data_IF_416780613897
#
_entry.id   IF_416780613897
#
_cell.length_a   1.000
_cell.length_b   1.000
_cell.length_c   1.000
_cell.angle_alpha   90.00
_cell.angle_beta   90.00
_cell.angle_gamma   90.00
#
_symmetry.space_group_name_H-M   'P 1'
#
loop_
_entity.id
_entity.type
_entity.pdbx_description
1 polymer ?
#
# COMPACT_ATOMS: atom_id res chain seq x y z
N UNK A 1 -19.48 21.75 51.29
CA UNK A 1 -20.61 21.91 50.36
C UNK A 1 -20.83 23.38 49.01
N UNK A 2 -20.12 22.67 48.20
CA UNK A 2 -20.32 23.82 46.70
C UNK A 2 -21.13 23.07 45.58
N UNK A 3 -22.36 23.52 45.61
CA UNK A 3 -22.93 22.59 44.66
C UNK A 3 -22.72 24.04 43.09
N UNK A 4 -22.06 23.42 41.97
CA UNK A 4 -23.39 22.82 40.83
C UNK A 4 -23.66 23.92 40.26
N UNK A 5 -23.26 24.59 39.18
CA UNK A 5 -24.61 24.12 37.90
C UNK A 5 -23.60 24.78 36.51
N UNK A 6 -23.75 24.16 35.66
CA UNK A 6 -23.64 24.38 33.93
C UNK A 6 -23.21 25.33 33.39
N UNK A 7 -22.36 25.61 32.34
CA UNK A 7 -21.82 26.11 31.30
C UNK A 7 -22.88 26.40 30.18
N UNK A 8 -23.99 27.06 29.82
CA UNK A 8 -24.96 27.29 28.42
C UNK A 8 -24.21 27.36 27.49
N UNK A 9 -24.54 25.98 26.59
CA UNK A 9 -23.96 26.64 25.12
C UNK A 9 -25.23 27.75 24.59
N UNK A 10 -23.89 28.66 24.13
CA UNK A 10 -24.56 29.59 22.92
C UNK A 10 -24.80 29.90 21.87
N UNK A 11 -26.05 29.27 21.06
CA UNK A 11 -26.56 29.42 19.78
C UNK A 11 -26.49 30.94 19.16
N UNK A 12 -25.69 30.80 18.44
CA UNK A 12 -25.36 31.91 16.72
C UNK A 12 -26.76 32.15 16.47
N UNK A 13 -26.65 33.62 16.04
CA UNK A 13 -28.60 33.62 15.68
C UNK A 13 -28.37 33.94 13.85
N UNK A 14 -29.12 33.19 13.00
CA UNK A 14 -29.53 33.95 12.25
C UNK A 14 -30.56 35.03 12.06
N UNK A 15 -30.45 36.10 10.91
CA UNK A 15 -30.95 36.78 10.82
C UNK A 15 -31.54 37.61 9.74
N UNK A 16 -32.71 36.92 9.13
CA UNK A 16 -33.36 37.20 7.86
C UNK A 16 -33.41 39.28 7.39
N UNK A 17 -33.51 39.19 6.44
CA UNK A 17 -34.17 40.73 6.08
C UNK A 17 -33.78 41.61 4.84
N UNK A 18 -34.11 41.41 4.08
CA UNK A 18 -34.68 42.25 2.58
C UNK A 18 -33.92 43.15 1.78
N UNK A 19 -33.85 42.77 0.55
CA UNK A 19 -34.21 43.44 -0.91
C UNK A 19 -33.85 45.01 -0.87
N UNK A 20 -32.62 45.52 -1.65
CA UNK A 20 -33.05 46.46 -2.63
C UNK A 20 -32.37 45.90 -4.24
N UNK A 21 -33.06 46.48 -5.13
CA UNK A 21 -33.01 46.29 -6.33
C UNK A 21 -32.23 47.30 -7.19
N UNK A 22 -30.91 46.47 -7.85
CA UNK A 22 -30.08 47.35 -8.30
C UNK A 22 -29.86 46.31 -9.50
N UNK A 23 -30.68 47.31 -10.54
CA UNK A 23 -30.49 46.57 -12.43
C UNK A 23 -29.57 47.42 -12.62
N UNK A 24 -28.37 46.84 -13.04
CA UNK A 24 -27.60 46.80 -14.55
C UNK A 24 -27.56 45.85 -15.49
N UNK A 25 -27.67 46.12 -16.32
CA UNK A 25 -27.95 45.48 -17.39
C UNK A 25 -26.17 45.71 -17.93
N UNK A 26 -25.80 44.45 -18.07
CA UNK A 26 -24.67 44.83 -19.24
C UNK A 26 -24.21 43.19 -19.35
N UNK A 27 -24.04 42.87 -20.60
CA UNK A 27 -24.12 41.49 -20.90
C UNK A 27 -21.80 41.17 -20.99
N UNK A 28 -21.79 40.34 -20.23
CA UNK A 28 -20.97 39.67 -21.20
C UNK A 28 -21.37 38.11 -20.83
N UNK A 29 -21.07 37.68 -22.49
CA UNK A 29 -21.64 36.41 -22.81
C UNK A 29 -20.33 35.22 -22.32
N UNK A 30 -20.80 34.28 -21.40
CA UNK A 30 -20.25 33.01 -21.21
C UNK A 30 -20.25 32.43 -22.71
N UNK A 31 -18.87 32.78 -23.19
CA UNK A 31 -18.67 31.92 -24.48
C UNK A 31 -18.57 30.10 -23.84
N UNK A 32 -19.50 29.68 -24.86
CA UNK A 32 -19.89 28.34 -24.81
C UNK A 32 -18.60 27.74 -25.61
N UNK A 33 -17.17 27.73 -24.55
CA UNK A 33 -15.91 26.98 -24.61
C UNK A 33 -16.14 25.58 -24.42
N UNK A 34 -16.40 24.56 -25.75
CA UNK A 34 -16.91 23.21 -25.27
C UNK A 34 -15.83 22.40 -23.94
N UNK A 35 -16.75 21.92 -23.04
CA UNK A 35 -16.44 20.80 -22.36
C UNK A 35 -15.78 19.37 -23.52
N UNK A 36 -15.01 19.35 -24.57
CA UNK A 36 -14.26 18.56 -24.85
C UNK A 36 -14.16 17.86 -23.51
N UNK A 37 -14.91 16.18 -23.82
CA UNK A 37 -14.88 15.57 -22.74
C UNK A 37 -13.52 14.36 -23.66
N UNK A 38 -12.02 15.34 -22.94
CA UNK A 38 -10.63 14.49 -22.74
C UNK A 38 -11.06 13.08 -22.53
N UNK A 39 -10.62 11.85 -23.30
CA UNK A 39 -10.71 10.44 -22.71
C UNK A 39 -9.90 10.64 -21.74
N UNK A 40 -10.32 10.50 -20.63
CA UNK A 40 -9.51 9.65 -19.65
C UNK A 40 -8.85 8.69 -19.65
N UNK A 41 -7.30 8.43 -20.53
CA UNK A 41 -6.51 7.73 -20.60
C UNK A 41 -5.83 7.50 -19.05
N UNK A 42 -6.39 6.18 -18.64
CA UNK A 42 -5.98 5.65 -17.49
C UNK A 42 -4.73 6.07 -17.20
N UNK A 43 -3.51 6.80 -16.84
CA UNK A 43 -2.55 6.64 -16.55
C UNK A 43 -2.19 6.39 -15.53
N UNK A 44 -1.76 4.86 -15.69
CA UNK A 44 -0.86 4.43 -14.62
C UNK A 44 0.39 4.69 -15.03
N UNK A 45 0.88 5.72 -14.45
CA UNK A 45 1.96 6.53 -14.63
C UNK A 45 2.48 6.80 -13.45
N UNK A 46 3.28 5.63 -13.17
CA UNK A 46 4.51 5.22 -12.35
C UNK A 46 5.58 4.15 -12.72
N UNK A 47 6.45 4.84 -13.11
CA UNK A 47 7.84 4.51 -13.84
C UNK A 47 7.41 3.60 -14.81
N UNK A 48 7.68 3.41 -15.98
CA UNK A 48 8.10 2.43 -17.27
C UNK A 48 9.42 1.95 -16.31
N UNK A 49 10.00 1.30 -15.45
CA UNK A 49 11.09 0.50 -14.96
C UNK A 49 10.91 -0.29 -16.85
N UNK A 50 12.33 0.04 -17.59
CA UNK A 50 11.94 -0.40 -19.14
C UNK A 50 13.47 -2.07 -17.88
N UNK A 51 12.42 -2.83 -19.05
CA UNK A 51 12.99 -4.81 -18.51
C UNK A 51 13.81 -4.71 -19.52
N UNK A 52 15.24 -4.87 -19.06
CA UNK A 52 16.03 -5.62 -19.65
C UNK A 52 15.81 -6.86 -20.24
N UNK A 53 15.56 -7.50 -20.82
CA UNK A 53 15.60 -9.14 -21.33
C UNK A 53 16.32 -9.69 -21.52
N UNK A 54 18.10 -9.19 -21.01
CA UNK A 54 18.88 -10.19 -20.97
C UNK A 54 19.74 -10.21 -19.42
N UNK A 55 19.19 -9.66 -18.32
CA UNK A 55 19.16 -10.08 -17.25
C UNK A 55 19.50 -11.33 -16.73
N UNK A 56 20.37 -12.07 -16.73
CA UNK A 56 20.47 -13.46 -16.01
C UNK A 56 21.27 -12.76 -14.83
N UNK A 57 20.43 -12.45 -13.66
CA UNK A 57 21.06 -12.95 -12.16
C UNK A 57 22.08 -11.56 -11.38
N UNK A 58 20.92 -10.50 -11.79
CA UNK A 58 21.79 -9.36 -10.87
C UNK A 58 20.24 -8.02 -10.71
N UNK A 59 19.46 -8.63 -9.75
CA UNK A 59 17.63 -7.73 -9.92
C UNK A 59 18.59 -6.52 -8.63
N UNK A 60 19.14 -5.35 -9.17
CA UNK A 60 19.43 -4.17 -8.60
C UNK A 60 18.27 -4.30 -7.56
N UNK A 61 18.57 -4.22 -6.16
CA UNK A 61 17.36 -4.24 -4.85
C UNK A 61 16.45 -2.78 -4.90
N UNK A 62 16.45 -1.63 -5.48
CA UNK A 62 16.22 -0.37 -5.25
C UNK A 62 14.09 -0.89 -5.09
N UNK A 63 13.90 -1.17 -6.61
CA UNK A 63 12.39 -1.84 -6.52
C UNK A 63 12.07 -2.78 -5.84
N UNK A 64 12.52 -3.83 -5.50
CA UNK A 64 12.24 -5.17 -4.35
C UNK A 64 12.03 -4.28 -2.73
N UNK A 65 13.51 -3.82 -2.40
CA UNK A 65 12.94 -2.67 -1.00
C UNK A 65 11.77 -2.07 -1.11
N UNK A 66 11.58 -0.75 -2.51
CA UNK A 66 10.46 0.09 -2.51
C UNK A 66 9.18 -0.71 -1.96
N UNK A 67 9.01 -1.78 -2.61
CA UNK A 67 7.56 -2.79 -2.99
C UNK A 67 7.30 -3.21 -1.51
N UNK A 68 8.54 -3.89 -1.38
CA UNK A 68 8.63 -4.67 0.23
C UNK A 68 8.02 -3.32 1.42
N UNK A 69 8.85 -2.03 1.36
CA UNK A 69 8.38 -0.93 2.04
C UNK A 69 7.11 -1.10 2.32
N UNK A 70 6.25 -0.75 0.86
CA UNK A 70 5.00 0.14 0.68
C UNK A 70 4.16 -1.23 0.92
N UNK A 71 4.47 -2.16 1.00
CA UNK A 71 3.70 -3.19 0.52
C UNK A 71 3.29 -4.52 0.96
N UNK A 72 4.54 -4.67 1.96
CA UNK A 72 4.77 -5.92 2.86
C UNK A 72 5.11 -4.88 4.66
N UNK A 73 5.61 -4.13 4.62
CA UNK A 73 5.84 -4.17 5.93
C UNK A 73 4.96 -3.35 6.65
N UNK A 74 3.82 -3.40 5.98
CA UNK A 74 2.97 -3.18 6.85
C UNK A 74 2.29 -4.11 7.83
N UNK A 75 2.39 -4.75 7.64
CA UNK A 75 1.83 -6.26 8.09
C UNK A 75 3.80 -6.83 8.77
N UNK A 76 4.40 -6.97 8.03
CA UNK A 76 5.69 -7.92 8.70
C UNK A 76 6.94 -6.95 9.10
N UNK A 77 6.48 -5.82 9.31
CA UNK A 77 7.58 -4.68 9.94
C UNK A 77 8.61 -4.00 8.86
N UNK A 78 9.22 -3.17 8.91
CA UNK A 78 10.17 -2.62 8.08
C UNK A 78 11.89 -3.76 8.25
N UNK A 79 12.05 -4.19 8.86
CA UNK A 79 13.05 -5.17 10.18
C UNK A 79 12.31 -6.70 9.85
N UNK A 80 11.11 -6.95 9.07
CA UNK A 80 10.56 -8.06 9.32
C UNK A 80 10.28 -8.82 10.00
N UNK A 81 10.21 -8.55 11.46
CA UNK A 81 9.75 -8.99 12.45
C UNK A 81 8.37 -10.08 12.90
N UNK A 82 7.58 -9.02 12.01
CA UNK A 82 5.96 -9.37 11.58
C UNK A 82 5.65 -8.61 12.75
N UNK A 83 6.08 -7.26 13.02
CA UNK A 83 5.33 -6.18 14.05
C UNK A 83 5.03 -4.72 12.93
N UNK A 84 4.80 -5.13 11.63
CA UNK A 84 4.07 -4.15 11.02
C UNK A 84 2.76 -3.66 11.77
N UNK A 85 2.35 -2.43 11.52
CA UNK A 85 1.31 -1.82 12.33
C UNK A 85 0.14 -2.42 11.50
N UNK A 86 -0.22 -3.01 11.20
CA UNK A 86 -1.39 -4.12 10.97
C UNK A 86 -0.64 -5.28 11.30
N UNK A 87 0.01 -5.54 12.24
CA UNK A 87 0.35 -6.96 12.29
C UNK A 87 -0.58 -7.73 13.69
N UNK A 88 -1.23 -6.70 14.18
CA UNK A 88 -2.15 -7.37 15.47
C UNK A 88 -3.74 -7.14 15.19
N UNK A 89 -4.01 -6.48 13.56
CA UNK A 89 -5.58 -6.26 13.01
C UNK A 89 -6.09 -7.37 12.04
N UNK A 90 -5.06 -8.10 12.07
CA UNK A 90 -4.77 -9.66 11.10
C UNK A 90 -6.04 -10.74 11.78
N UNK A 91 -6.81 -10.55 12.79
CA UNK A 91 -7.11 -11.43 13.45
C UNK A 91 -6.85 -11.99 14.58
N UNK A 92 -7.44 -12.39 15.33
CA UNK A 92 -6.98 -13.75 17.01
C UNK A 92 -6.17 -14.68 16.27
N UNK A 93 -4.96 -14.55 16.93
CA UNK A 93 -3.92 -16.07 16.97
C UNK A 93 -3.28 -15.92 15.37
N UNK A 94 -3.81 -15.25 14.21
CA UNK A 94 -3.09 -14.54 13.37
C UNK A 94 -1.97 -13.45 13.34
N UNK A 95 -0.49 -14.13 13.41
CA UNK A 95 0.52 -13.21 13.46
C UNK A 95 1.06 -13.34 11.66
N UNK A 96 2.07 -12.21 11.53
CA UNK A 96 2.76 -12.15 10.27
C UNK A 96 3.81 -12.99 10.80
N UNK A 97 4.87 -13.91 9.60
CA UNK A 97 5.93 -15.04 10.39
C UNK A 97 6.92 -13.23 10.58
N UNK A 98 7.97 -13.75 10.96
CA UNK A 98 9.55 -13.08 11.44
C UNK A 98 10.21 -13.59 10.15
N UNK A 99 10.25 -12.84 8.99
CA UNK A 99 11.06 -12.79 7.71
C UNK A 99 12.94 -12.27 8.59
N UNK A 100 12.87 -11.85 9.29
CA UNK A 100 14.33 -11.38 9.46
C UNK A 100 14.58 -12.87 10.33
N UNK A 101 14.08 -13.75 10.57
CA UNK A 101 14.29 -15.33 10.85
C UNK A 101 15.46 -15.78 9.87
N UNK A 102 16.80 -15.90 9.93
CA UNK A 102 17.28 -16.97 8.60
C UNK A 102 17.36 -18.36 9.34
N UNK A 103 16.98 -18.99 9.92
CA UNK A 103 16.80 -20.16 10.12
C UNK A 103 15.89 -20.71 9.35
N UNK A 104 14.71 -19.80 9.93
CA UNK A 104 13.59 -20.29 9.14
C UNK A 104 13.34 -19.98 7.70
N UNK A 105 13.90 -19.15 7.04
CA UNK A 105 14.05 -18.25 5.62
C UNK A 105 15.08 -19.43 5.06
N UNK A 106 16.13 -19.77 5.46
CA UNK A 106 17.08 -20.53 4.93
C UNK A 106 16.51 -22.19 4.87
N UNK A 107 15.72 -22.83 5.21
CA UNK A 107 15.00 -23.57 5.27
C UNK A 107 13.80 -23.42 3.96
N UNK A 108 13.28 -22.99 3.75
CA UNK A 108 12.00 -22.05 2.48
C UNK A 108 13.01 -22.32 1.15
N UNK A 109 12.78 -22.49 0.18
CA UNK A 109 13.09 -22.54 -1.50
C UNK A 109 12.59 -21.20 -1.98
N UNK A 110 12.81 -20.63 -3.01
CA UNK A 110 12.65 -19.05 -3.41
C UNK A 110 11.60 -19.36 -4.62
N UNK A 111 11.12 -20.15 -4.66
CA UNK A 111 9.94 -21.16 -5.69
C UNK A 111 8.71 -20.83 -4.43
N UNK A 112 9.01 -21.53 -3.24
CA UNK A 112 8.15 -21.13 -2.04
C UNK A 112 7.62 -20.09 -1.82
N UNK A 113 8.47 -19.21 -1.27
CA UNK A 113 8.47 -18.12 -1.38
C UNK A 113 7.65 -16.84 -1.96
N UNK A 114 8.33 -17.74 -3.79
CA UNK A 114 7.09 -16.88 -4.68
C UNK A 114 5.72 -17.17 -4.84
N UNK A 115 5.69 -18.65 -4.41
CA UNK A 115 4.44 -18.95 -4.27
C UNK A 115 3.91 -18.34 -3.52
N UNK A 116 3.89 -17.93 -2.15
CA UNK A 116 3.52 -17.44 -0.94
C UNK A 116 2.68 -15.74 -1.39
N UNK A 117 3.86 -15.58 -1.95
CA UNK A 117 3.82 -13.61 -2.34
C UNK A 117 2.97 -13.67 -3.49
N UNK A 118 3.25 -14.20 -5.01
CA UNK A 118 2.68 -14.51 -5.83
C UNK A 118 0.99 -14.27 -5.57
N UNK A 119 0.45 -16.09 -5.14
CA UNK A 119 -0.75 -16.86 -4.70
C UNK A 119 -1.47 -16.55 -3.31
N UNK A 120 -0.54 -15.83 -2.18
CA UNK A 120 -0.80 -15.81 -0.96
C UNK A 120 -1.05 -16.48 0.22
N UNK A 121 -1.06 -16.18 1.28
CA UNK A 121 -1.09 -17.67 2.13
C UNK A 121 -1.88 -18.75 1.92
N UNK A 122 -2.74 -18.83 1.52
CA UNK A 122 -3.30 -19.94 1.61
C UNK A 122 -3.15 -20.90 0.38
N UNK A 123 -2.72 -20.51 -0.41
CA UNK A 123 -1.48 -21.19 -1.77
C UNK A 123 -0.85 -22.24 -1.22
N UNK A 124 -0.54 -21.97 0.47
CA UNK A 124 0.73 -22.91 0.83
C UNK A 124 -0.08 -23.38 2.73
N UNK A 125 -1.45 -23.34 2.55
CA UNK A 125 -1.97 -23.57 3.89
C UNK A 125 -1.81 -22.72 4.73
N UNK A 126 -1.12 -21.13 4.92
CA UNK A 126 -1.59 -19.76 5.69
C UNK A 126 -2.84 -19.38 5.96
N UNK A 127 -3.06 -18.30 6.92
CA UNK A 127 -3.87 -17.80 6.67
C UNK A 127 -4.23 -17.13 5.54
N UNK A 128 -5.38 -16.56 5.36
CA UNK A 128 -6.02 -15.82 3.92
C UNK A 128 -5.31 -14.40 4.23
N UNK A 129 -4.68 -13.89 5.26
CA UNK A 129 -4.55 -12.34 5.68
C UNK A 129 -3.74 -11.74 5.34
N UNK A 130 -2.70 -13.28 4.73
CA UNK A 130 -1.71 -12.82 3.75
C UNK A 130 -2.11 -12.85 1.83
N UNK A 131 -2.37 -11.46 1.60
CA UNK A 131 -3.10 -11.55 0.36
C UNK A 131 -2.10 -11.92 -0.64
N UNK A 132 -2.92 -12.46 -2.18
CA UNK A 132 -2.22 -12.80 -3.20
C UNK A 132 -2.04 -11.25 -3.60
N UNK A 133 -0.43 -11.46 -4.46
CA UNK A 133 0.05 -10.40 -5.10
C UNK A 133 0.22 -10.51 -6.40
N UNK A 134 -0.62 -11.32 -7.39
CA UNK A 134 -0.44 -11.83 -8.50
C UNK A 134 -1.06 -10.46 -9.48
N UNK A 135 -2.02 -9.51 -9.12
CA UNK A 135 -2.71 -9.17 -10.02
C UNK A 135 -1.54 -7.64 -9.67
N UNK A 136 -1.36 -7.23 -8.96
CA UNK A 136 0.03 -6.35 -8.48
C UNK A 136 1.03 -6.29 -9.08
N UNK A 137 1.85 -7.04 -8.74
CA UNK A 137 3.25 -7.16 -9.20
C UNK A 137 3.20 -8.30 -10.05
N UNK A 138 4.22 -8.06 -11.37
CA UNK A 138 4.97 -9.12 -11.88
C UNK A 138 5.80 -10.06 -11.49
N UNK A 139 6.31 -11.08 -12.35
CA UNK A 139 7.05 -12.15 -11.64
C UNK A 139 8.12 -11.54 -11.35
N UNK A 140 8.87 -10.95 -12.15
CA UNK A 140 10.00 -9.98 -12.01
C UNK A 140 10.03 -9.28 -10.64
N UNK A 141 9.23 -8.14 -10.48
CA UNK A 141 9.00 -7.66 -8.95
C UNK A 141 8.66 -8.36 -8.09
N UNK A 142 7.91 -9.60 -7.50
CA UNK A 142 7.73 -10.86 -6.86
C UNK A 142 8.72 -11.06 -6.76
N UNK A 143 10.20 -11.15 -7.60
CA UNK A 143 11.42 -12.06 -7.22
C UNK A 143 12.59 -11.19 -6.70
N UNK A 144 12.42 -9.96 -7.18
CA UNK A 144 13.20 -8.49 -6.84
C UNK A 144 12.64 -8.36 -5.40
N UNK A 145 11.51 -8.38 -4.59
CA UNK A 145 10.88 -8.06 -3.10
C UNK A 145 11.32 -9.81 -2.14
N UNK A 146 11.57 -10.92 -3.01
CA UNK A 146 12.16 -12.24 -2.44
C UNK A 146 13.98 -11.77 -2.61
N UNK A 147 14.42 -11.57 -3.42
CA UNK A 147 15.80 -10.39 -3.19
C UNK A 147 16.14 -10.02 -2.08
N UNK A 148 15.09 -8.64 -1.83
CA UNK A 148 15.57 -8.06 -1.08
C UNK A 148 15.33 -8.58 0.48
N UNK A 149 14.35 -9.68 0.87
CA UNK A 149 14.19 -10.16 1.74
C UNK A 149 15.22 -10.93 2.65
N UNK A 150 15.65 -11.60 1.43
CA UNK A 150 17.49 -12.33 1.24
C UNK A 150 18.06 -11.52 1.77
N UNK A 151 18.49 -10.54 1.00
CA UNK A 151 19.77 -9.74 1.04
C UNK A 151 19.89 -9.02 2.22
N UNK A 152 18.95 -8.16 2.64
CA UNK A 152 18.64 -7.19 3.92
C UNK A 152 17.65 -7.26 4.93
N UNK A 153 16.29 -8.29 4.51
CA UNK A 153 15.38 -8.45 5.89
C UNK A 153 16.31 -9.43 6.58
N UNK A 154 15.87 -10.93 6.65
CA UNK A 154 16.67 -12.09 6.71
C UNK A 154 18.41 -12.30 6.29
N UNK A 155 19.08 -11.36 5.45
CA UNK A 155 20.72 -11.87 5.36
C UNK A 155 21.29 -13.37 5.19
N UNK A 156 20.52 -13.98 4.31
CA UNK A 156 19.92 -15.28 4.15
C UNK A 156 20.05 -15.94 2.98
N UNK A 157 20.72 -17.24 2.64
CA UNK A 157 20.68 -18.22 1.42
C UNK A 157 19.79 -19.03 1.62
N UNK A 158 18.68 -19.86 0.79
CA UNK A 158 18.23 -20.83 0.93
C UNK A 158 19.66 -21.99 1.22
N UNK A 159 19.14 -22.73 2.20
CA UNK A 159 20.40 -24.27 2.64
C UNK A 159 19.46 -25.01 1.83
N UNK A 160 20.39 -26.24 0.87
CA UNK A 160 19.68 -27.37 0.30
C UNK A 160 20.20 -28.06 1.46
N UNK A 161 18.67 -29.18 2.01
CA UNK A 161 19.07 -29.97 2.50
C UNK A 161 19.59 -31.12 1.88
#
# INVERSE_FOLDING_TARGET
MFHNQKTECKMNKYRIGAIFAVLCLSMTAFSNAGFAKEPLKKERSRSHIELDPANTGTYTGEAGKDNYIANCSPCHGETGKGDGPLADTLGEGVKPRNLSDANLLSARTDEFLFKVTKSGGVSVGFSESMPSWAETFTDKEIKQIIQYVRSSVCRCKYKSK
#
